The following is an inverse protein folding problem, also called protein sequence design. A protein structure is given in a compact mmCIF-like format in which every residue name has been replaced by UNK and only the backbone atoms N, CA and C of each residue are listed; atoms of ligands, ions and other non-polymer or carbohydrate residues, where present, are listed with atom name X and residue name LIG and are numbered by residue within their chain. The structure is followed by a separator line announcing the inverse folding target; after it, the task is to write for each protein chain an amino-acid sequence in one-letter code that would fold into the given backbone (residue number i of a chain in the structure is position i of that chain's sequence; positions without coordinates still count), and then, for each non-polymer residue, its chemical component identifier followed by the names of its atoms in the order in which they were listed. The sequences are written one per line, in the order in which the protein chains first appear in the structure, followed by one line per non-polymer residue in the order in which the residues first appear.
data_IF_025438422263
#
_entry.id   IF_025438422263
#
_cell.length_a   1.000
_cell.length_b   1.000
_cell.length_c   1.000
_cell.angle_alpha   90.00
_cell.angle_beta   90.00
_cell.angle_gamma   90.00
#
_symmetry.space_group_name_H-M   'P 1'
#
loop_
_entity.id
_entity.type
_entity.pdbx_description
1 polymer ?
#
# COMPACT_ATOMS: atom_id res chain seq x y z
N UNK A 1 -42.31 -57.46 10.56
CA UNK A 1 -41.33 -57.88 9.48
C UNK A 1 -39.59 -57.55 10.28
N UNK A 2 -39.80 -58.63 9.81
CA UNK A 2 -38.29 -58.90 10.76
C UNK A 2 -36.66 -58.60 10.95
N UNK A 3 -36.38 -58.07 11.50
CA UNK A 3 -34.64 -57.56 11.86
C UNK A 3 -33.55 -58.33 11.87
N UNK A 4 -33.03 -58.38 10.77
CA UNK A 4 -32.19 -59.79 10.78
C UNK A 4 -30.86 -59.31 12.18
N UNK A 5 -30.38 -60.31 13.02
CA UNK A 5 -29.21 -59.76 13.54
C UNK A 5 -28.51 -60.27 12.96
N UNK A 6 -27.88 -59.32 12.85
CA UNK A 6 -25.73 -60.40 12.10
C UNK A 6 -24.97 -60.02 13.48
N UNK A 7 -24.70 -61.40 13.62
CA UNK A 7 -23.73 -61.42 14.38
C UNK A 7 -22.07 -61.25 13.99
N UNK A 8 -21.68 -60.14 14.35
CA UNK A 8 -19.82 -60.06 14.38
C UNK A 8 -19.43 -61.09 15.37
N UNK A 9 -18.81 -62.18 14.55
CA UNK A 9 -17.45 -62.41 15.10
C UNK A 9 -16.46 -62.22 15.67
N UNK A 10 -15.80 -61.82 16.87
CA UNK A 10 -14.43 -61.57 16.91
C UNK A 10 -13.98 -61.87 16.53
N UNK A 11 -12.25 -60.91 16.42
CA UNK A 11 -11.36 -61.50 15.66
C UNK A 11 -10.53 -61.85 16.83
N UNK A 12 -10.27 -63.04 16.45
CA UNK A 12 -8.93 -63.91 17.64
C UNK A 12 -7.56 -64.21 17.19
N UNK A 13 -6.73 -63.49 17.89
CA UNK A 13 -5.07 -63.99 17.21
C UNK A 13 -4.75 -64.78 17.98
N UNK A 14 -4.07 -65.96 17.76
CA UNK A 14 -3.20 -66.84 18.28
C UNK A 14 -1.97 -66.46 18.10
N UNK A 15 -0.80 -66.56 18.92
CA UNK A 15 0.24 -66.34 19.21
C UNK A 15 1.32 -67.62 19.98
N UNK A 16 1.90 -68.53 18.82
CA UNK A 16 2.66 -69.30 19.11
C UNK A 16 4.39 -69.18 19.88
N UNK A 17 4.00 -69.45 21.38
CA UNK A 17 5.42 -69.43 21.88
C UNK A 17 5.49 -70.62 22.90
N UNK A 18 6.79 -71.19 22.68
CA UNK A 18 7.07 -72.17 23.33
C UNK A 18 6.34 -73.89 23.28
N UNK A 19 5.94 -73.91 22.11
CA UNK A 19 5.38 -75.18 22.64
C UNK A 19 4.01 -75.51 22.56
N UNK A 20 3.24 -74.76 23.66
CA UNK A 20 1.97 -74.57 24.14
C UNK A 20 1.40 -73.37 23.37
N UNK A 21 -0.37 -73.82 23.04
CA UNK A 21 -1.04 -73.05 22.76
C UNK A 21 -2.22 -72.26 23.83
N UNK A 22 -1.52 -71.04 24.17
CA UNK A 22 -2.20 -70.47 25.06
C UNK A 22 -3.50 -68.98 24.39
N UNK A 23 -4.33 -69.55 24.45
CA UNK A 23 -5.65 -68.02 23.65
C UNK A 23 -5.41 -67.47 24.61
N UNK A 24 -5.37 -66.02 23.93
CA UNK A 24 -5.06 -64.89 25.08
C UNK A 24 -6.63 -63.92 24.14
N UNK A 25 -8.08 -63.86 25.02
CA UNK A 25 -9.02 -63.24 24.28
C UNK A 25 -8.56 -61.25 24.80
N UNK A 26 -7.72 -61.09 24.21
CA UNK A 26 -8.22 -59.43 24.18
C UNK A 26 -9.27 -58.84 24.16
N UNK A 27 -10.07 -58.53 25.31
CA UNK A 27 -11.06 -57.95 24.95
C UNK A 27 -11.12 -56.38 24.90
N UNK A 28 -11.22 -55.97 23.63
CA UNK A 28 -10.84 -55.17 22.45
C UNK A 28 -11.27 -53.88 22.94
N UNK A 29 -12.75 -53.74 23.96
CA UNK A 29 -13.69 -53.10 24.49
C UNK A 29 -12.75 -52.10 25.46
N UNK A 30 -11.67 -52.00 25.95
CA UNK A 30 -11.35 -51.40 27.08
C UNK A 30 -9.77 -50.40 26.50
N UNK A 31 -9.55 -50.21 25.06
CA UNK A 31 -9.05 -49.44 23.84
C UNK A 31 -9.56 -48.65 23.40
N UNK A 32 -10.70 -49.03 22.41
CA UNK A 32 -11.20 -47.92 22.05
C UNK A 32 -11.82 -46.69 22.38
N UNK A 33 -11.58 -46.70 24.70
CA UNK A 33 -12.34 -45.21 24.55
C UNK A 33 -11.00 -44.51 24.83
N UNK A 34 -9.77 -44.78 25.03
CA UNK A 34 -8.71 -43.95 25.34
C UNK A 34 -8.00 -43.84 24.23
N UNK A 35 -8.23 -44.51 22.62
CA UNK A 35 -7.50 -44.09 21.42
C UNK A 35 -8.39 -42.70 20.89
N UNK A 36 -9.43 -42.84 21.05
CA UNK A 36 -10.55 -42.03 21.32
C UNK A 36 -10.48 -40.24 22.00
N UNK A 37 -10.26 -41.08 23.35
CA UNK A 37 -9.40 -39.28 24.72
C UNK A 37 -8.06 -38.98 24.10
N UNK A 38 -6.89 -39.89 23.38
CA UNK A 38 -6.11 -39.24 22.75
C UNK A 38 -6.09 -38.68 21.62
N UNK A 39 -6.93 -38.80 20.19
CA UNK A 39 -7.36 -38.60 19.37
C UNK A 39 -8.01 -36.81 19.81
N UNK A 40 -8.81 -36.92 20.96
CA UNK A 40 -9.77 -35.38 21.35
C UNK A 40 -8.61 -34.30 21.62
N UNK A 41 -7.49 -35.19 22.58
CA UNK A 41 -6.71 -34.37 23.26
C UNK A 41 -5.57 -34.17 22.49
N UNK A 42 -5.12 -34.84 20.92
CA UNK A 42 -4.40 -34.86 19.88
C UNK A 42 -4.81 -33.14 19.27
N UNK A 43 -6.02 -32.99 19.00
CA UNK A 43 -6.41 -32.18 18.55
C UNK A 43 -7.13 -30.64 19.24
N UNK A 44 -7.28 -30.80 20.09
CA UNK A 44 -6.79 -29.90 21.25
C UNK A 44 -5.74 -29.22 21.41
N UNK A 45 -4.36 -29.99 21.60
CA UNK A 45 -2.90 -29.20 21.30
C UNK A 45 -2.54 -28.31 19.83
N UNK A 46 -3.88 -28.72 18.48
CA UNK A 46 -3.46 -28.67 17.55
C UNK A 46 -3.82 -27.00 17.16
N UNK A 47 -5.24 -26.68 18.00
CA UNK A 47 -5.36 -25.37 18.12
C UNK A 47 -4.74 -24.65 19.49
N UNK A 48 -2.96 -24.31 19.03
CA UNK A 48 -2.53 -23.07 19.29
C UNK A 48 -3.27 -21.82 19.53
N UNK A 49 -3.53 -21.11 20.24
CA UNK A 49 -4.12 -19.73 19.82
C UNK A 49 -3.30 -18.82 18.80
N UNK A 50 -4.00 -19.11 17.99
CA UNK A 50 -3.44 -17.95 16.81
C UNK A 50 -2.67 -16.78 17.44
N UNK A 51 -1.38 -16.57 18.06
CA UNK A 51 -0.78 -15.60 18.08
C UNK A 51 -0.80 -14.21 17.52
N UNK A 52 -1.43 -13.51 17.77
CA UNK A 52 -1.67 -12.04 16.69
C UNK A 52 -0.63 -12.28 15.78
N UNK A 53 -0.82 -11.91 14.87
CA UNK A 53 0.65 -11.84 14.10
C UNK A 53 0.80 -10.27 14.02
N UNK A 54 1.93 -10.12 13.71
CA UNK A 54 2.65 -8.64 14.77
C UNK A 54 4.13 -8.60 13.48
N UNK A 55 3.45 -7.31 12.91
CA UNK A 55 4.31 -6.58 11.63
C UNK A 55 4.50 -5.17 11.86
N UNK A 56 5.92 -4.96 11.33
CA UNK A 56 6.57 -3.71 11.30
C UNK A 56 6.26 -3.06 9.78
N UNK A 57 5.55 -2.03 9.80
CA UNK A 57 5.10 -0.96 8.85
C UNK A 57 6.12 0.38 8.42
N UNK A 58 7.01 0.65 7.53
CA UNK A 58 7.44 1.41 7.38
C UNK A 58 6.82 2.96 6.76
N UNK A 59 6.82 3.95 6.84
CA UNK A 59 5.81 5.36 6.42
C UNK A 59 7.41 6.00 6.08
N UNK A 60 7.15 6.60 4.92
CA UNK A 60 8.26 7.83 4.17
C UNK A 60 7.86 9.06 4.80
N UNK A 61 7.44 9.29 5.82
CA UNK A 61 6.67 10.32 6.70
C UNK A 61 6.28 10.50 7.29
N UNK A 62 5.28 11.54 8.28
CA UNK A 62 4.44 11.22 8.87
C UNK A 62 2.59 11.02 8.22
N UNK A 63 2.11 10.48 8.93
CA UNK A 63 0.55 10.23 8.24
C UNK A 63 0.31 11.09 7.87
N UNK A 64 -0.25 10.97 6.56
CA UNK A 64 -0.68 12.04 5.21
C UNK A 64 -2.31 11.05 4.45
N UNK A 65 -2.66 11.66 3.30
CA UNK A 65 -4.10 11.05 2.73
C UNK A 65 -3.72 9.75 2.70
N UNK A 66 -2.58 9.24 1.60
CA UNK A 66 -1.97 8.24 1.45
C UNK A 66 -2.19 7.01 2.06
N UNK A 67 -2.18 7.40 3.93
CA UNK A 67 -2.61 5.99 4.65
C UNK A 67 -4.24 5.98 5.19
N UNK A 68 -4.69 7.01 4.69
CA UNK A 68 -6.43 6.92 4.71
C UNK A 68 -7.01 5.31 4.54
N UNK A 69 -6.99 4.63 3.44
CA UNK A 69 -7.33 3.28 3.54
C UNK A 69 -6.99 2.30 5.01
N UNK A 70 -5.71 2.38 5.25
CA UNK A 70 -4.88 2.14 6.42
C UNK A 70 -5.46 2.57 8.31
N UNK A 71 -5.94 3.60 7.78
CA UNK A 71 -6.58 4.43 9.24
C UNK A 71 -8.22 4.52 9.16
N UNK A 72 -8.87 3.75 7.82
CA UNK A 72 -9.90 3.50 7.82
C UNK A 72 -9.98 2.24 8.06
N UNK A 73 -9.55 1.54 7.75
CA UNK A 73 -9.31 -0.20 8.44
C UNK A 73 -9.38 -0.41 10.13
N UNK A 74 -8.58 0.67 10.30
CA UNK A 74 -8.01 0.91 11.78
C UNK A 74 -9.00 0.80 13.02
N UNK A 75 -9.53 1.97 12.09
CA UNK A 75 -11.09 2.50 12.97
C UNK A 75 -12.23 1.77 12.90
N UNK A 76 -12.12 1.10 11.62
CA UNK A 76 -13.39 -0.27 11.71
C UNK A 76 -13.14 -1.37 12.49
N UNK A 77 -11.84 -1.56 12.43
CA UNK A 77 -11.60 -3.26 13.34
C UNK A 77 -11.50 -3.70 12.17
N UNK A 78 -10.83 -3.65 10.84
CA UNK A 78 -11.14 -4.82 9.87
C UNK A 78 -9.67 -5.38 10.21
N UNK A 79 -8.70 -5.00 10.63
CA UNK A 79 -7.94 -5.48 10.98
C UNK A 79 -7.88 -6.90 11.70
N UNK A 80 -8.68 -7.14 12.65
CA UNK A 80 -8.34 -8.55 12.98
C UNK A 80 -7.39 -8.56 14.53
N UNK A 81 -7.06 -9.35 14.31
CA UNK A 81 -6.11 -9.73 15.22
C UNK A 81 -4.53 -8.68 14.94
N UNK A 82 -4.13 -8.56 13.66
CA UNK A 82 -3.09 -8.25 13.60
C UNK A 82 -2.21 -6.96 14.06
N UNK A 83 -1.64 -7.03 14.87
CA UNK A 83 -1.22 -6.09 15.28
C UNK A 83 0.08 -4.93 14.12
N UNK A 84 0.07 -4.02 13.73
CA UNK A 84 0.89 -3.17 12.91
C UNK A 84 1.59 -1.95 13.69
N UNK A 85 3.38 -2.17 13.90
CA UNK A 85 3.52 -1.02 14.54
C UNK A 85 4.09 -0.15 13.24
N UNK A 86 3.56 1.05 13.56
CA UNK A 86 3.80 1.87 12.40
C UNK A 86 5.88 2.69 12.93
N UNK A 87 6.59 2.43 11.82
CA UNK A 87 7.57 3.13 11.57
C UNK A 87 7.92 4.34 10.69
N UNK A 88 7.84 5.57 11.18
CA UNK A 88 7.95 6.99 10.71
C UNK A 88 9.56 7.49 10.15
N UNK A 89 10.14 7.42 9.26
CA UNK A 89 11.25 7.91 8.65
C UNK A 89 10.87 9.03 7.91
N UNK A 90 11.84 9.95 7.31
CA UNK A 90 11.82 10.99 6.70
C UNK A 90 12.66 10.68 4.86
N UNK A 91 11.09 10.69 4.09
CA UNK A 91 11.73 10.02 2.49
C UNK A 91 12.08 8.52 2.78
N UNK A 92 11.11 8.48 1.08
CA UNK A 92 11.88 6.91 0.46
C UNK A 92 13.07 6.27 0.64
N UNK A 93 14.00 7.01 0.50
CA UNK A 93 15.42 6.14 0.54
C UNK A 93 15.62 5.61 1.89
N UNK A 94 15.23 6.88 3.32
CA UNK A 94 15.47 5.90 4.27
C UNK A 94 14.44 4.43 4.51
N UNK A 95 13.40 4.94 4.22
CA UNK A 95 12.07 3.88 4.53
C UNK A 95 12.30 2.38 3.67
N UNK A 96 13.07 2.55 2.55
CA UNK A 96 13.58 1.60 1.88
C UNK A 96 14.67 0.98 2.44
N UNK A 97 15.83 1.46 2.94
CA UNK A 97 16.82 1.13 4.05
C UNK A 97 16.27 0.12 4.86
N UNK A 98 15.21 0.64 5.72
CA UNK A 98 14.85 0.58 6.86
C UNK A 98 14.19 -1.15 6.56
N UNK A 99 12.95 -1.46 5.12
CA UNK A 99 12.51 -2.39 5.00
C UNK A 99 13.86 -3.66 4.68
N UNK A 100 14.59 -3.35 3.90
CA UNK A 100 15.91 -4.16 3.51
C UNK A 100 16.83 -4.51 4.29
N UNK A 101 16.86 -4.18 5.64
CA UNK A 101 17.70 -4.40 6.38
C UNK A 101 16.38 -4.99 7.64
N UNK A 102 15.47 -5.34 7.28
CA UNK A 102 14.58 -6.15 7.78
C UNK A 102 14.13 -5.46 9.22
N UNK A 103 14.05 -4.58 9.61
CA UNK A 103 14.04 -3.53 10.54
C UNK A 103 12.07 -3.21 10.33
N UNK A 104 11.52 -3.19 8.99
CA UNK A 104 10.26 -3.43 8.16
C UNK A 104 9.86 -4.71 7.80
N UNK A 105 8.60 -5.32 7.56
CA UNK A 105 8.25 -6.20 7.25
C UNK A 105 7.12 -5.60 5.90
N UNK A 106 6.93 -4.87 5.89
CA UNK A 106 6.15 -3.52 4.64
C UNK A 106 6.86 -2.31 4.89
N UNK A 107 6.92 -1.89 3.68
CA UNK A 107 7.07 -0.47 3.28
C UNK A 107 6.16 0.13 2.55
N UNK A 108 5.79 1.19 2.65
CA UNK A 108 4.97 2.47 1.81
C UNK A 108 6.08 3.07 1.21
N UNK A 109 6.26 2.79 0.04
CA UNK A 109 7.44 3.45 -1.00
C UNK A 109 6.90 4.00 -1.90
N UNK A 110 7.52 4.64 -2.89
CA UNK A 110 7.37 5.67 -4.14
C UNK A 110 7.85 4.59 -5.05
N UNK A 111 7.05 4.75 -5.81
CA UNK A 111 6.96 3.27 -7.05
C UNK A 111 8.66 3.98 -7.38
N UNK A 112 8.97 5.27 -8.11
CA UNK A 112 10.21 5.46 -8.18
C UNK A 112 11.76 4.84 -7.94
N UNK A 113 11.44 5.01 -6.38
CA UNK A 113 12.46 4.19 -5.84
C UNK A 113 12.60 3.16 -5.49
N UNK A 114 11.51 2.12 -5.77
CA UNK A 114 11.17 0.99 -5.75
C UNK A 114 11.67 0.12 -6.92
N UNK A 115 11.38 0.81 -7.99
CA UNK A 115 11.92 0.24 -9.20
C UNK A 115 13.54 0.45 -9.40
N UNK A 116 14.31 1.84 -8.87
CA UNK A 116 15.24 1.99 -8.95
C UNK A 116 16.41 1.20 -7.88
N UNK A 117 15.75 0.64 -7.06
CA UNK A 117 16.07 -0.39 -5.52
C UNK A 117 16.06 -1.73 -6.29
N UNK A 118 14.96 -2.27 -7.32
CA UNK A 118 15.01 -3.53 -8.04
C UNK A 118 16.04 -3.79 -8.97
N UNK A 119 16.21 -2.17 -9.91
CA UNK A 119 17.36 -2.33 -11.02
C UNK A 119 18.70 -2.39 -10.00
N UNK A 120 18.97 -1.58 -9.22
CA UNK A 120 20.20 -2.12 -8.51
C UNK A 120 20.62 -3.51 -7.21
N UNK A 121 19.47 -4.64 -7.91
CA UNK A 121 19.60 -5.65 -6.53
C UNK A 121 19.02 -5.95 -6.26
N UNK A 122 17.69 -4.99 -5.12
CA UNK A 122 16.94 -4.97 -4.27
C UNK A 122 16.23 -6.46 -4.49
N UNK A 123 16.42 -7.42 -3.44
CA UNK A 123 14.85 -8.82 -4.31
C UNK A 123 13.68 -8.27 -3.29
N UNK A 124 13.11 -7.25 -3.59
CA UNK A 124 11.52 -6.99 -3.51
C UNK A 124 10.87 -6.72 -4.14
N UNK A 125 9.36 -7.24 -3.71
CA UNK A 125 8.08 -7.21 -4.58
C UNK A 125 6.92 -6.15 -4.20
N UNK A 126 6.70 -5.09 -4.91
CA UNK A 126 4.98 -4.88 -4.85
C UNK A 126 3.92 -5.47 -4.78
N UNK A 127 3.10 -5.88 -3.33
CA UNK A 127 1.96 -6.72 -3.20
C UNK A 127 0.59 -5.86 -2.71
N UNK A 128 0.44 -4.67 -2.93
CA UNK A 128 -0.75 -3.96 -3.57
C UNK A 128 -0.16 -2.40 -3.60
N UNK A 129 -1.39 -1.70 -4.07
CA UNK A 129 -0.71 -0.18 -3.20
C UNK A 129 -2.35 0.74 -3.13
N UNK A 130 -2.37 0.81 -1.66
CA UNK A 130 -3.36 2.16 -1.40
C UNK A 130 -3.97 3.60 -2.32
N UNK A 131 -3.14 4.01 -2.58
CA UNK A 131 -2.87 5.02 -3.87
C UNK A 131 -2.04 4.78 -4.93
N UNK A 132 -2.50 4.38 -6.11
CA UNK A 132 -1.34 3.59 -6.79
C UNK A 132 -1.42 5.11 -7.98
N UNK A 133 -2.36 6.29 -7.96
CA UNK A 133 -2.01 7.20 -8.96
C UNK A 133 -1.28 8.27 -8.05
N UNK A 134 -0.47 9.20 -8.12
CA UNK A 134 -0.16 10.41 -7.33
C UNK A 134 -0.96 11.73 -7.50
N UNK A 135 -1.04 12.50 -6.61
CA UNK A 135 -2.29 13.43 -5.95
C UNK A 135 -1.43 14.43 -6.19
N UNK A 136 -0.49 14.56 -6.61
CA UNK A 136 0.33 15.75 -7.08
C UNK A 136 -0.28 16.89 -7.69
N UNK A 137 0.14 18.81 -7.32
CA UNK A 137 -0.77 19.58 -7.74
C UNK A 137 0.45 20.34 -8.05
N UNK A 138 0.52 20.98 -9.80
CA UNK A 138 1.19 22.36 -9.66
C UNK A 138 0.47 23.65 -9.36
N UNK A 139 1.41 24.01 -9.08
CA UNK A 139 0.53 25.59 -8.33
C UNK A 139 1.40 26.62 -9.01
N UNK A 140 0.89 27.57 -8.97
CA UNK A 140 1.17 28.64 -9.35
C UNK A 140 0.85 30.34 -8.45
N UNK A 141 1.48 31.11 -7.66
CA UNK A 141 0.83 31.78 -7.02
C UNK A 141 -0.14 32.60 -7.72
N UNK A 142 -1.29 33.03 -7.36
CA UNK A 142 -2.19 33.41 -7.70
C UNK A 142 -1.77 35.06 -8.69
N UNK A 143 -0.88 35.79 -7.69
CA UNK A 143 -0.51 37.09 -8.54
C UNK A 143 0.15 37.00 -9.76
N UNK A 144 0.78 35.75 -10.31
CA UNK A 144 1.78 35.57 -11.64
C UNK A 144 0.77 34.62 -12.71
N UNK A 145 -0.73 34.23 -12.55
CA UNK A 145 -1.08 33.57 -13.27
C UNK A 145 -1.88 32.84 -13.06
N UNK A 146 -2.84 31.85 -13.88
CA UNK A 146 -3.68 31.41 -13.60
C UNK A 146 -3.97 29.77 -14.44
N UNK A 147 -3.41 29.82 -15.72
CA UNK A 147 -3.13 28.67 -16.39
C UNK A 147 -1.60 28.45 -17.04
N UNK A 148 -1.25 27.17 -17.18
CA UNK A 148 -0.32 26.41 -17.54
C UNK A 148 1.10 27.24 -18.73
N UNK A 149 0.26 28.09 -19.61
CA UNK A 149 1.16 28.83 -19.57
C UNK A 149 2.40 30.11 -19.56
N UNK A 150 1.33 30.41 -18.13
CA UNK A 150 1.94 31.83 -17.25
C UNK A 150 3.02 30.84 -16.37
N UNK A 151 3.27 29.69 -16.13
CA UNK A 151 4.57 29.12 -16.15
C UNK A 151 6.04 29.66 -16.59
N UNK A 152 6.01 29.87 -18.00
CA UNK A 152 6.86 30.31 -18.86
C UNK A 152 8.22 31.33 -17.79
N UNK A 153 8.99 31.45 -18.07
CA UNK A 153 10.42 32.57 -17.33
C UNK A 153 9.99 31.98 -15.58
N UNK A 154 9.01 31.45 -14.66
CA UNK A 154 9.06 31.35 -13.52
C UNK A 154 10.04 30.73 -12.70
N UNK A 155 10.23 31.46 -11.35
CA UNK A 155 10.87 30.14 -10.66
C UNK A 155 10.22 29.36 -9.65
N UNK A 156 10.93 28.16 -9.64
CA UNK A 156 10.27 26.61 -9.00
C UNK A 156 10.74 26.60 -7.87
N UNK A 157 10.09 26.58 -6.95
CA UNK A 157 10.41 26.29 -5.18
C UNK A 157 10.75 24.30 -5.91
N UNK A 158 11.63 23.10 -5.84
CA UNK A 158 11.71 22.17 -5.37
C UNK A 158 11.95 21.76 -4.61
N UNK A 159 12.31 20.20 -4.27
CA UNK A 159 12.83 19.46 -3.30
C UNK A 159 14.59 19.12 -3.51
N UNK A 160 14.75 19.83 -4.56
CA UNK A 160 16.20 19.68 -4.87
C UNK A 160 16.27 19.35 -5.94
N UNK A 161 17.66 19.17 -6.82
CA UNK A 161 17.73 18.95 -8.29
C UNK A 161 17.68 17.09 -8.10
N UNK A 162 17.01 16.57 -9.54
CA UNK A 162 16.43 15.50 -10.13
C UNK A 162 15.29 14.69 -8.98
N UNK A 163 15.01 15.75 -7.62
CA UNK A 163 13.51 15.47 -7.30
C UNK A 163 12.62 15.49 -7.92
N UNK A 164 11.23 14.70 -7.48
CA UNK A 164 10.02 14.93 -8.50
C UNK A 164 9.60 16.49 -8.82
N UNK A 165 9.74 17.68 -7.64
CA UNK A 165 9.64 18.47 -7.99
C UNK A 165 10.44 19.40 -8.85
N UNK A 166 11.31 18.75 -9.53
CA UNK A 166 12.21 19.26 -10.08
C UNK A 166 11.87 19.00 -11.77
N UNK A 167 11.85 17.64 -11.72
CA UNK A 167 12.26 17.04 -13.13
C UNK A 167 10.24 17.06 -13.45
N UNK A 168 9.31 16.80 -12.82
CA UNK A 168 7.84 16.86 -13.37
C UNK A 168 7.26 18.10 -14.28
N UNK A 169 7.70 18.98 -13.57
CA UNK A 169 7.51 20.71 -13.68
C UNK A 169 7.84 20.82 -14.85
N UNK A 170 9.61 20.12 -15.26
CA UNK A 170 9.62 20.68 -16.70
C UNK A 170 9.32 19.19 -17.77
N UNK A 171 8.89 18.21 -17.35
CA UNK A 171 8.31 17.29 -18.49
C UNK A 171 7.13 17.78 -18.77
N UNK A 172 6.35 18.69 -17.77
CA UNK A 172 4.78 19.01 -17.75
C UNK A 172 4.90 20.15 -18.92
N UNK A 173 6.34 20.98 -18.93
CA UNK A 173 6.29 22.09 -19.68
C UNK A 173 6.63 22.04 -20.77
N UNK A 174 7.53 21.08 -20.87
CA UNK A 174 8.06 20.38 -22.61
C UNK A 174 6.70 19.85 -23.31
N UNK A 175 5.52 18.85 -22.63
CA UNK A 175 4.40 18.30 -22.92
C UNK A 175 3.62 19.75 -23.49
N UNK A 176 3.79 20.32 -23.32
CA UNK A 176 2.93 22.30 -23.67
C UNK A 176 3.30 22.59 -24.19
N UNK A 177 4.32 22.53 -24.71
CA UNK A 177 5.62 23.69 -25.63
C UNK A 177 5.72 24.79 -24.76
N UNK A 178 6.06 24.54 -23.26
CA UNK A 178 6.93 26.03 -22.61
C UNK A 178 8.11 25.73 -22.58
N UNK A 179 9.15 26.61 -22.36
CA UNK A 179 9.78 26.63 -23.10
C UNK A 179 10.75 26.51 -21.11
N UNK A 180 11.19 25.67 -20.64
CA UNK A 180 11.64 24.76 -19.15
C UNK A 180 12.86 25.42 -19.30
N UNK A 181 13.78 25.85 -20.12
CA UNK A 181 15.14 26.34 -19.70
C UNK A 181 15.02 27.74 -19.74
N UNK A 182 13.57 28.63 -19.45
CA UNK A 182 13.60 29.72 -19.34
C UNK A 182 13.30 29.95 -17.35
N UNK A 183 13.21 28.81 -16.77
CA UNK A 183 12.47 29.01 -15.21
C UNK A 183 13.69 28.56 -14.66
N UNK A 184 13.86 28.92 -13.44
CA UNK A 184 14.54 28.86 -12.04
C UNK A 184 14.17 28.08 -11.33
N UNK A 185 15.20 26.93 -10.66
CA UNK A 185 14.93 26.03 -9.72
C UNK A 185 15.45 26.41 -8.41
N UNK A 186 14.69 26.44 -7.19
CA UNK A 186 15.21 26.72 -6.07
C UNK A 186 15.00 25.88 -5.25
N UNK A 187 15.76 25.36 -4.34
CA UNK A 187 15.91 23.87 -3.40
C UNK A 187 15.16 24.70 -2.58
N UNK A 188 14.34 24.16 -1.81
CA UNK A 188 13.58 24.70 -0.78
C UNK A 188 12.97 23.43 0.46
N UNK A 189 12.99 22.59 -0.12
CA UNK A 189 12.48 20.90 0.81
C UNK A 189 11.43 20.83 0.25
N UNK A 190 10.69 20.27 1.57
CA UNK A 190 9.36 19.80 1.75
C UNK A 190 8.23 20.69 0.98
N UNK A 191 6.64 19.46 1.16
CA UNK A 191 5.66 20.48 0.58
C UNK A 191 5.11 21.75 1.20
N UNK A 192 5.03 21.50 2.65
CA UNK A 192 4.97 22.73 3.29
C UNK A 192 5.90 24.46 3.16
N UNK A 193 7.20 23.81 3.08
CA UNK A 193 8.28 25.05 2.93
C UNK A 193 8.27 25.70 1.51
N UNK A 194 7.84 24.42 0.48
CA UNK A 194 7.29 25.05 -0.88
C UNK A 194 6.53 26.00 -1.42
N UNK A 195 4.97 25.33 -0.89
CA UNK A 195 3.78 26.51 -0.94
C UNK A 195 4.01 27.08 0.22
N UNK A 196 5.28 27.48 1.73
CA UNK A 196 5.72 29.05 2.12
C UNK A 196 6.62 29.56 0.96
N UNK A 197 7.66 29.12 0.43
CA UNK A 197 8.11 29.84 -0.32
C UNK A 197 7.10 30.53 -1.98
N UNK A 198 6.38 30.00 -2.12
CA UNK A 198 5.45 30.57 -2.82
C UNK A 198 4.86 31.56 -2.44
N UNK A 199 4.02 31.67 -1.26
CA UNK A 199 3.27 32.65 -1.14
C UNK A 199 4.05 33.79 -0.54
N UNK A 200 5.16 33.39 0.14
CA UNK A 200 6.45 34.59 0.56
C UNK A 200 6.90 35.25 -0.74
N UNK A 201 6.68 34.73 -2.12
CA UNK A 201 7.27 35.35 -3.11
C UNK A 201 9.16 34.68 -3.63
N UNK A 202 9.35 33.89 -2.70
CA UNK A 202 10.57 33.17 -3.44
C UNK A 202 10.74 32.46 -4.16
N UNK A 203 9.60 32.05 -4.75
CA UNK A 203 9.18 31.50 -5.70
C UNK A 203 7.91 31.73 -6.04
N UNK A 204 7.93 31.38 -7.85
CA UNK A 204 6.13 31.13 -8.33
C UNK A 204 5.44 30.66 -8.30
N UNK A 205 6.33 29.04 -8.37
CA UNK A 205 5.56 27.97 -8.71
C UNK A 205 5.90 27.03 -8.05
N UNK A 206 5.32 25.81 -8.09
CA UNK A 206 5.55 24.43 -7.45
C UNK A 206 4.73 23.06 -7.51
N UNK A 207 5.43 21.92 -7.42
CA UNK A 207 4.47 20.56 -7.43
C UNK A 207 4.65 20.03 -6.28
N UNK A 208 3.26 20.37 -5.26
CA UNK A 208 2.81 19.90 -4.09
C UNK A 208 2.19 18.49 -4.19
N UNK A 209 1.79 18.27 -2.89
CA UNK A 209 0.42 17.14 -2.85
C UNK A 209 -1.08 18.00 -2.78
N UNK A 210 -2.04 17.53 -3.11
CA UNK A 210 -3.45 17.69 -2.95
C UNK A 210 -4.11 18.25 -1.44
N UNK A 211 -3.08 18.20 -0.29
CA UNK A 211 -3.58 18.52 0.77
C UNK A 211 -3.24 19.89 0.84
N UNK A 212 -1.60 20.45 0.61
CA UNK A 212 -0.84 21.54 0.69
C UNK A 212 -1.19 22.47 -0.62
N UNK A 213 -1.35 22.21 -1.69
CA UNK A 213 -2.14 22.51 -2.98
C UNK A 213 -3.13 23.48 -2.57
N UNK A 214 -4.83 22.27 -1.86
CA UNK A 214 -5.83 23.35 -1.60
C UNK A 214 -5.66 24.20 -0.54
N UNK A 215 -4.60 24.01 0.14
CA UNK A 215 -4.25 25.12 1.52
C UNK A 215 -4.16 26.20 0.50
N UNK A 216 -3.28 25.92 0.11
CA UNK A 216 -2.78 27.51 -0.86
C UNK A 216 -4.01 27.97 -1.48
N UNK A 217 -4.63 26.91 -2.17
CA UNK A 217 -6.16 27.66 -2.97
C UNK A 217 -7.03 28.44 -2.11
N UNK A 218 -7.27 27.35 -0.53
CA UNK A 218 -8.32 28.15 0.27
C UNK A 218 -7.48 29.86 0.47
N UNK A 219 -6.30 29.71 0.72
CA UNK A 219 -5.48 30.91 1.41
C UNK A 219 -5.83 32.38 0.25
N UNK A 220 -6.24 31.64 -0.88
CA UNK A 220 -6.52 32.57 -2.45
C UNK A 220 -4.67 32.66 -2.66
N UNK A 221 -3.74 32.36 -2.18
CA UNK A 221 -2.25 32.94 -2.84
C UNK A 221 -2.03 31.95 -3.95
N UNK A 222 -2.51 30.62 -4.43
CA UNK A 222 -2.51 29.82 -5.21
C UNK A 222 -3.06 29.52 -6.39
N UNK A 223 -2.97 28.93 -7.51
CA UNK A 223 -3.99 28.63 -8.27
C UNK A 223 -3.04 27.31 -9.02
N UNK A 224 -4.31 26.11 -8.83
CA UNK A 224 -3.76 24.91 -9.72
C UNK A 224 -3.51 25.14 -11.14
N UNK A 225 -2.50 24.38 -11.59
CA UNK A 225 -2.18 25.25 -13.57
C UNK A 225 -2.59 23.41 -13.92
N UNK A 226 -2.23 22.82 -13.03
CA UNK A 226 -2.00 21.56 -13.93
C UNK A 226 -1.80 19.93 -12.47
N UNK A 227 -3.02 18.95 -12.82
CA UNK A 227 -2.70 18.19 -12.19
C UNK A 227 -1.76 17.14 -12.55
N UNK A 228 -1.40 15.95 -11.69
CA UNK A 228 -0.18 14.64 -12.01
C UNK A 228 -0.68 14.33 -12.85
N UNK A 229 -2.35 13.82 -12.13
CA UNK A 229 -2.81 12.43 -12.51
C UNK A 229 -3.59 12.67 -13.80
N UNK A 230 -3.92 13.90 -14.05
CA UNK A 230 -4.47 14.50 -15.43
C UNK A 230 -3.03 14.44 -16.81
N UNK A 231 -1.89 14.98 -16.06
CA UNK A 231 -0.62 14.97 -17.05
C UNK A 231 -0.41 13.73 -17.16
N UNK A 232 0.09 12.93 -16.46
CA UNK A 232 0.56 11.71 -16.44
C UNK A 232 -0.39 10.43 -15.67
N UNK A 233 -1.57 10.11 -16.65
CA UNK A 233 -2.41 8.88 -15.30
C UNK A 233 -1.90 7.66 -15.73
N UNK A 234 -0.81 7.27 -16.11
CA UNK A 234 0.07 5.88 -16.06
C UNK A 234 1.06 5.69 -14.76
N UNK A 235 1.46 7.21 -13.86
CA UNK A 235 2.53 7.42 -13.54
C UNK A 235 1.83 7.17 -12.21
N UNK A 236 2.57 5.78 -11.25
CA UNK A 236 2.89 5.14 -10.24
C UNK A 236 3.49 5.95 -8.97
N UNK A 237 2.72 6.08 -8.12
CA UNK A 237 2.69 7.07 -7.03
C UNK A 237 3.07 6.15 -5.82
N UNK A 238 3.03 5.21 -4.87
CA UNK A 238 3.26 4.40 -3.54
C UNK A 238 3.00 2.99 -4.06
N UNK A 239 3.98 2.31 -3.77
CA UNK A 239 3.60 0.89 -3.05
C UNK A 239 3.77 0.37 -2.36
N UNK A 240 3.12 -0.30 -1.66
CA UNK A 240 2.96 -2.05 -0.71
C UNK A 240 4.14 -2.66 -0.97
N UNK A 241 5.59 -2.45 -0.31
CA UNK A 241 6.33 -3.30 -0.48
C UNK A 241 7.23 -4.62 0.38
N UNK A 242 7.28 -5.43 -0.19
CA UNK A 242 7.86 -6.34 1.07
C UNK A 242 9.17 -7.22 0.31
N UNK A 243 9.98 -7.69 1.47
CA UNK A 243 10.69 -8.56 0.68
C UNK A 243 10.95 -9.73 0.38
N UNK A 244 11.51 -10.12 -1.07
CA UNK A 244 10.99 -11.23 -1.33
C UNK A 244 11.03 -12.47 -0.83
N UNK A 245 12.13 -13.08 0.21
CA UNK A 245 12.24 -13.60 0.94
C UNK A 245 11.43 -13.78 1.73
N UNK A 246 10.69 -12.64 2.42
CA UNK A 246 9.25 -13.02 3.57
C UNK A 246 8.16 -13.22 2.93
N UNK A 247 8.24 -13.73 1.33
CA UNK A 247 6.81 -14.22 0.96
C UNK A 247 6.47 -15.73 0.83
N UNK A 248 7.71 -16.48 1.70
CA UNK A 248 7.21 -17.54 1.22
C UNK A 248 7.14 -17.88 3.47
N UNK A 249 7.42 -17.26 4.43
CA UNK A 249 6.92 -17.18 5.13
C UNK A 249 5.42 -17.42 5.58
N UNK A 250 4.65 -18.28 5.82
CA UNK A 250 3.17 -18.29 5.86
C UNK A 250 2.52 -17.54 7.06
N UNK A 251 3.67 -16.95 7.89
CA UNK A 251 2.59 -15.93 9.09
C UNK A 251 2.88 -14.54 8.29
N UNK A 252 3.86 -14.20 7.81
CA UNK A 252 4.18 -12.75 6.98
C UNK A 252 3.06 -12.89 6.04
N UNK A 253 2.82 -13.71 5.21
CA UNK A 253 2.10 -13.91 3.70
C UNK A 253 0.90 -13.88 4.18
N UNK A 254 0.29 -14.19 5.54
CA UNK A 254 -0.73 -14.25 6.10
C UNK A 254 -1.05 -12.48 6.41
N UNK A 255 -0.36 -11.83 6.89
CA UNK A 255 -0.10 -10.27 7.38
C UNK A 255 -0.67 -9.50 6.31
N UNK A 256 0.33 -9.98 5.04
CA UNK A 256 0.67 -9.22 3.91
C UNK A 256 -0.60 -9.55 3.28
N UNK A 257 -1.45 -10.41 3.12
CA UNK A 257 -3.15 -10.67 2.59
C UNK A 257 -3.78 -9.82 3.57
N UNK A 258 -4.27 -9.84 4.85
CA UNK A 258 -4.56 -8.89 5.63
C UNK A 258 -4.60 -7.51 5.48
N UNK A 259 -3.69 -7.18 4.94
CA UNK A 259 -2.80 -5.81 4.34
C UNK A 259 -3.19 -4.72 3.30
N UNK A 260 -3.65 -6.38 2.42
CA UNK A 260 -4.02 -6.13 0.68
C UNK A 260 -5.39 -5.99 1.37
N UNK A 261 -6.23 -6.64 1.81
CA UNK A 261 -8.00 -7.34 2.22
C UNK A 261 -8.22 -5.24 2.56
N UNK A 262 -7.62 -4.87 3.86
CA UNK A 262 -8.09 -3.98 4.43
C UNK A 262 -7.74 -2.68 3.47
N UNK A 263 -6.76 -2.84 2.68
CA UNK A 263 -6.09 -1.46 1.77
C UNK A 263 -7.41 -1.15 0.58
N UNK A 264 -8.13 -2.11 0.20
CA UNK A 264 -9.36 -2.90 -0.94
C UNK A 264 -10.55 -2.04 -0.18
N UNK A 265 -10.87 -2.62 0.73
CA UNK A 265 -11.68 -2.29 1.68
C UNK A 265 -11.32 -0.76 2.04
N UNK A 266 -10.73 -0.24 2.51
CA UNK A 266 -10.55 1.44 2.63
C UNK A 266 -10.94 1.69 1.97
N UNK A 267 -9.97 1.76 0.38
CA UNK A 267 -9.76 2.78 -0.53
C UNK A 267 -11.51 2.39 -1.43
N UNK A 268 -12.58 1.54 -1.28
CA UNK A 268 -13.71 1.46 -1.74
C UNK A 268 -14.39 1.95 -0.33
N UNK A 269 -14.14 1.98 0.44
CA UNK A 269 -14.81 3.03 2.10
C UNK A 269 -14.68 4.33 1.71
N UNK A 270 -13.55 4.98 1.44
CA UNK A 270 -13.43 6.11 1.08
C UNK A 270 -14.02 6.89 0.06
N UNK A 271 -14.45 5.71 -1.16
CA UNK A 271 -14.83 6.32 -2.20
C UNK A 271 -16.81 6.57 -2.21
N UNK A 272 -17.44 5.57 -1.24
CA UNK A 272 -18.44 5.54 -0.68
C UNK A 272 -18.69 6.45 0.23
N UNK A 273 -17.95 6.24 1.43
CA UNK A 273 -18.41 7.42 2.64
C UNK A 273 -17.07 8.80 2.49
N UNK A 274 -16.91 9.57 1.67
CA UNK A 274 -15.95 10.53 2.03
C UNK A 274 -16.28 11.40 2.94
N UNK A 275 -17.10 11.62 3.46
CA UNK A 275 -17.66 12.54 4.41
C UNK A 275 -16.74 11.76 6.24
N UNK A 276 -17.26 10.54 6.06
CA UNK A 276 -16.83 9.86 7.43
C UNK A 276 -15.33 9.12 7.50
N UNK A 277 -14.40 9.36 5.77
CA UNK A 277 -13.45 9.25 5.62
C UNK A 277 -12.40 10.53 6.18
N UNK A 278 -12.98 11.70 5.61
CA UNK A 278 -12.47 12.86 6.20
C UNK A 278 -12.55 12.75 7.65
N UNK A 279 -13.90 12.82 8.21
CA UNK A 279 -13.67 12.62 9.94
C UNK A 279 -12.51 11.94 10.21
N UNK A 280 -12.38 10.49 10.12
CA UNK A 280 -11.21 9.58 10.18
C UNK A 280 -9.81 10.49 10.35
N UNK A 281 -9.51 10.69 9.27
CA UNK A 281 -8.12 11.67 8.75
C UNK A 281 -8.26 12.56 9.79
N UNK A 282 -9.57 14.02 9.93
CA UNK A 282 -9.06 14.65 10.87
C UNK A 282 -8.54 14.10 12.51
N UNK A 283 -9.07 13.11 12.88
CA UNK A 283 -8.44 12.24 13.85
C UNK A 283 -6.68 12.27 14.18
N UNK A 284 -6.23 11.81 13.08
CA UNK A 284 -4.83 12.39 12.79
C UNK A 284 -4.15 13.57 12.54
N UNK A 285 -4.67 14.50 11.95
CA UNK A 285 -4.39 15.98 11.40
C UNK A 285 -5.84 16.83 12.33
N UNK A 286 -5.59 17.09 13.99
CA UNK A 286 -6.53 17.89 14.01
C UNK A 286 -6.47 19.55 14.30
N UNK A 287 -4.71 19.63 13.32
CA UNK A 287 -4.55 21.04 12.88
C UNK A 287 -5.07 21.58 11.69
N UNK A 288 -5.55 20.55 10.90
CA UNK A 288 -6.39 20.96 9.63
C UNK A 288 -8.39 20.89 9.90
N UNK A 289 -8.72 21.80 9.15
CA UNK A 289 -10.69 21.82 9.74
C UNK A 289 -11.22 20.60 8.99
N UNK A 290 -12.01 20.15 9.63
CA UNK A 290 -13.08 19.17 8.92
C UNK A 290 -13.72 19.48 7.79
N UNK A 291 -14.11 20.54 7.03
CA UNK A 291 -14.45 21.15 5.80
C UNK A 291 -13.86 20.67 4.68
N UNK A 292 -12.29 21.37 5.53
CA UNK A 292 -11.39 21.26 4.54
C UNK A 292 -10.95 20.00 3.83
N UNK A 293 -10.90 19.06 4.74
CA UNK A 293 -10.51 17.19 4.56
C UNK A 293 -11.36 17.25 4.09
N UNK A 294 -12.73 17.48 4.12
CA UNK A 294 -13.72 16.86 3.14
C UNK A 294 -13.78 17.62 1.63
N UNK A 295 -13.39 18.54 1.85
CA UNK A 295 -13.37 18.95 0.27
C UNK A 295 -11.61 18.28 -0.06
N UNK A 296 -10.73 18.31 0.46
CA UNK A 296 -9.38 16.91 -0.23
C UNK A 296 -9.82 15.84 -0.19
N UNK A 297 -11.12 14.76 0.65
CA UNK A 297 -11.19 13.74 0.49
C UNK A 297 -11.68 13.99 -1.12
N UNK A 298 -13.00 14.38 -1.27
CA UNK A 298 -13.23 14.77 -2.65
C UNK A 298 -13.27 15.06 -3.33
N UNK A 299 -11.69 15.82 -3.39
CA UNK A 299 -11.08 15.65 -4.84
C UNK A 299 -10.05 14.88 -4.61
N UNK A 300 -9.48 13.78 -4.23
CA UNK A 300 -8.89 12.80 -4.25
C UNK A 300 -9.64 11.58 -5.15
N UNK A 301 -11.15 11.56 -4.32
CA UNK A 301 -12.08 10.87 -5.11
C UNK A 301 -11.92 11.11 -6.57
N UNK A 302 -12.49 12.40 -6.89
CA UNK A 302 -12.75 12.91 -8.19
C UNK A 302 -11.46 12.49 -8.87
N UNK A 303 -10.18 12.36 -8.58
CA UNK A 303 -9.08 11.95 -9.17
C UNK A 303 -8.75 10.40 -9.51
N UNK A 304 -9.40 9.69 -8.73
CA UNK A 304 -9.70 8.32 -8.62
C UNK A 304 -8.25 7.09 -8.09
N UNK A 305 -7.47 8.77 -6.88
CA UNK A 305 -6.13 8.10 -6.77
C UNK A 305 -6.40 6.61 -6.09
N UNK A 306 -7.17 6.07 -5.41
CA UNK A 306 -7.31 4.89 -4.44
C UNK A 306 -6.97 3.77 -5.43
N UNK A 307 -6.28 2.85 -4.60
CA UNK A 307 -6.12 1.50 -4.89
C UNK A 307 -7.58 0.37 -4.72
N UNK A 308 -8.84 1.09 -5.34
CA UNK A 308 -10.10 0.09 -4.75
C UNK A 308 -10.56 -1.28 -5.55
N UNK A 309 -9.00 -1.50 -6.44
CA UNK A 309 -8.67 -3.17 -6.64
C UNK A 309 -6.96 -3.69 -6.28
N UNK A 310 -6.76 -3.26 -5.64
CA UNK A 310 -5.82 -3.47 -5.28
C UNK A 310 -4.27 -2.12 -5.67
N UNK A 311 -4.77 -1.59 -6.63
CA UNK A 311 -3.41 -0.72 -7.30
C UNK A 311 -1.91 -1.37 -7.60
N UNK A 312 -2.24 -2.72 -8.31
CA UNK A 312 -1.25 -3.80 -9.22
C UNK A 312 -1.28 -3.41 -10.33
N UNK A 313 -1.14 -2.38 -11.39
CA UNK A 313 -1.74 -2.31 -12.36
C UNK A 313 -0.21 -2.39 -13.32
N UNK A 314 -0.02 -3.44 -14.22
CA UNK A 314 1.32 -3.91 -15.25
C UNK A 314 1.70 -2.34 -16.11
N UNK A 315 0.42 -1.97 -16.51
CA UNK A 315 0.51 -0.73 -17.26
C UNK A 315 0.56 0.78 -16.55
N UNK A 316 0.79 0.60 -15.61
CA UNK A 316 1.26 1.86 -14.05
C UNK A 316 2.58 1.29 -14.23
N UNK A 317 3.20 0.28 -13.94
CA UNK A 317 4.43 0.05 -13.68
C UNK A 317 5.05 0.36 -14.99
N UNK A 318 5.07 -0.12 -16.26
CA UNK A 318 5.82 -0.03 -17.54
C UNK A 318 5.56 1.45 -17.64
N UNK A 319 4.35 2.52 -17.75
CA UNK A 319 4.63 3.80 -17.82
C UNK A 319 5.82 4.26 -16.73
N UNK A 320 5.67 4.06 -15.63
CA UNK A 320 6.48 4.77 -14.33
C UNK A 320 7.93 4.17 -14.70
N UNK A 321 7.96 2.87 -15.19
CA UNK A 321 9.65 2.50 -15.53
C UNK A 321 10.15 3.57 -16.77
N UNK A 322 9.57 3.40 -17.82
CA UNK A 322 9.51 4.11 -19.08
C UNK A 322 9.64 6.02 -18.40
N UNK A 323 8.49 6.16 -18.29
CA UNK A 323 9.36 7.89 -17.44
C UNK A 323 10.34 7.75 -16.70
N UNK A 324 10.77 6.81 -15.47
CA UNK A 324 11.96 6.98 -15.19
C UNK A 324 12.82 6.67 -15.58
N UNK A 325 13.74 5.62 -16.94
CA UNK A 325 14.01 5.63 -17.94
C UNK A 325 14.63 7.54 -18.62
N UNK A 326 13.91 7.67 -19.00
CA UNK A 326 13.70 8.87 -20.02
C UNK A 326 13.74 10.45 -18.95
N UNK A 327 13.85 10.41 -17.93
CA UNK A 327 13.90 10.84 -16.67
C UNK A 327 15.99 10.59 -16.06
N UNK A 328 16.38 9.70 -16.71
CA UNK A 328 17.69 9.17 -16.70
C UNK A 328 18.10 8.69 -15.48
N UNK A 329 17.02 8.04 -14.31
CA UNK A 329 17.33 7.79 -13.17
C UNK A 329 17.00 5.98 -13.34
N UNK A 330 16.65 5.37 -14.57
CA UNK A 330 16.91 4.15 -14.57
C UNK A 330 17.92 4.25 -15.95
N UNK A 331 18.49 2.71 -16.53
CA UNK A 331 19.44 2.79 -17.48
C UNK A 331 18.29 1.64 -18.26
N UNK A 332 17.33 0.81 -17.72
CA UNK A 332 16.75 -0.18 -18.22
C UNK A 332 15.69 -0.39 -17.47
N UNK A 333 14.23 -0.71 -17.74
CA UNK A 333 13.33 -1.23 -17.10
C UNK A 333 13.24 -2.69 -16.64
N UNK A 334 13.29 -3.03 -15.27
CA UNK A 334 12.84 -4.65 -14.68
C UNK A 334 11.38 -5.22 -15.82
N UNK A 335 11.17 -6.03 -15.73
CA UNK A 335 9.52 -6.76 -16.28
C UNK A 335 8.94 -6.87 -15.06
N UNK A 336 7.71 -6.18 -15.28
CA UNK A 336 6.65 -6.47 -14.15
C UNK A 336 6.72 -7.56 -13.40
N UNK A 337 6.64 -8.84 -13.92
CA UNK A 337 6.75 -10.01 -12.97
C UNK A 337 8.01 -10.00 -12.10
N UNK A 338 8.73 -9.49 -12.41
CA UNK A 338 10.22 -8.89 -11.15
C UNK A 338 9.52 -7.87 -10.25
N UNK A 339 8.72 -7.10 -10.75
CA UNK A 339 8.19 -5.95 -9.66
C UNK A 339 7.19 -6.27 -8.86
N UNK A 340 6.04 -6.83 -9.56
CA UNK A 340 4.84 -7.05 -8.80
C UNK A 340 4.51 -8.85 -8.18
N UNK A 341 3.82 -8.33 -7.35
CA UNK A 341 3.22 -9.35 -6.75
C UNK A 341 1.94 -9.92 -6.72
N UNK A 342 0.96 -10.37 -7.65
CA UNK A 342 0.02 -9.81 -7.86
C UNK A 342 -0.84 -10.76 -6.98
N UNK A 343 -0.51 -12.27 -5.86
CA UNK A 343 -1.36 -13.09 -5.70
C UNK A 343 -2.33 -12.76 -4.39
N UNK A 344 -1.63 -11.60 -3.66
CA UNK A 344 -2.33 -10.64 -2.76
C UNK A 344 -3.56 -10.26 -3.08
N UNK A 345 -3.81 -9.57 -4.31
CA UNK A 345 -4.55 -8.90 -5.05
C UNK A 345 -5.54 -9.56 -5.37
N UNK A 346 -5.08 -11.04 -6.35
CA UNK A 346 -6.11 -11.62 -6.87
C UNK A 346 -7.07 -12.52 -6.16
N UNK A 347 -6.20 -12.85 -4.91
CA UNK A 347 -7.06 -13.56 -3.96
C UNK A 347 -8.28 -12.83 -2.85
N UNK A 348 -7.64 -11.28 -3.08
CA UNK A 348 -8.46 -10.53 -2.29
C UNK A 348 -9.51 -10.24 -3.40
N UNK A 349 -9.65 -10.00 -4.52
CA UNK A 349 -10.37 -9.39 -5.50
C UNK A 349 -11.52 -11.41 -5.62
N UNK A 350 -10.92 -12.26 -5.45
CA UNK A 350 -11.46 -13.23 -5.69
C UNK A 350 -13.17 -13.66 -4.83
N UNK A 351 -12.79 -12.49 -3.34
CA UNK A 351 -13.55 -12.18 -2.24
C UNK A 351 -14.56 -11.31 -2.11
N UNK A 352 -13.73 -10.30 -2.75
CA UNK A 352 -14.55 -9.17 -2.65
C UNK A 352 -15.18 -8.74 -4.17
N UNK A 353 -15.08 -9.40 -5.33
CA UNK A 353 -15.30 -8.68 -6.57
C UNK A 353 -14.20 -7.51 -7.00
N UNK A 354 -14.14 -7.39 -8.64
CA UNK A 354 -13.99 -6.17 -8.77
C UNK A 354 -15.02 -4.42 -8.11
N UNK A 355 -14.31 -3.97 -8.19
CA UNK A 355 -15.15 -2.16 -7.65
C UNK A 355 -15.82 -2.32 -8.92
N UNK A 356 -17.47 -1.64 -8.68
CA UNK A 356 -18.13 -1.15 -9.49
C UNK A 356 -18.42 0.38 -9.08
N UNK A 357 -17.91 1.33 -9.81
CA UNK A 357 -19.07 2.66 -9.53
C UNK A 357 -19.52 2.93 -9.72
N UNK A 358 -20.30 3.05 -8.64
CA UNK A 358 -22.02 3.39 -8.50
C UNK A 358 -22.19 4.70 -9.25
#
# INVERSE_FOLDING_TARGET
MSCAKGSFSEPTIAVQLGGKFMLYVIRLRAIAPILCTAAVLLMAFAASPARAAKIKMVFPGPVTTFSLPYLVAQKKGWMGDLEVEDVHVTGDANAMRVLLSGNADIGLIGTLNVLASIHAGAGIRAIHSWQPIGDYSLVLATAKGNKLADLAGKAFASSGPGGLPDQLPRLIMRKHGIDETSTRFVQVGGHAARLQAVIGGRADATLVNTVTALKGVQEGKVTVVARLSAEFPGLGYVWNVVRTETLAKPELAAAFQIMTDIGIQGSRFIMANPDEAAAILHERLPDLDLPFLRAVVRDLNGENVWGVDGGLDPAIEEFTAELNMKLGNLPVAAPAKDVLEPRFVERALAKLGTYQKK
#
